data_IF_459282390875
#
_entry.id   IF_459282390875
#
_cell.length_a   1.000
_cell.length_b   1.000
_cell.length_c   1.000
_cell.angle_alpha   90.00
_cell.angle_beta   90.00
_cell.angle_gamma   90.00
#
_symmetry.space_group_name_H-M   'P 1'
#
loop_
_entity.id
_entity.type
_entity.pdbx_description
1 polymer ?
#
# COMPACT_ATOMS: atom_id res chain seq x y z
N UNK A 1 -20.18 5.54 -1.91
CA UNK A 1 -19.35 4.47 -1.01
C UNK A 1 -20.03 3.48 -0.39
N UNK A 2 -18.50 2.80 -0.74
CA UNK A 2 -19.04 1.19 -0.70
C UNK A 2 -19.60 0.50 0.11
N UNK A 3 -20.84 -0.10 -0.22
CA UNK A 3 -21.76 -0.46 1.17
C UNK A 3 -21.11 -1.79 1.79
N UNK A 4 -21.38 -2.38 2.95
CA UNK A 4 -20.61 -3.59 3.80
C UNK A 4 -20.94 -4.69 3.13
N UNK A 5 -22.24 -4.54 2.64
CA UNK A 5 -23.10 -5.95 1.69
C UNK A 5 -22.29 -6.15 0.75
N UNK A 6 -22.38 -4.97 0.09
CA UNK A 6 -20.92 -4.99 -1.54
C UNK A 6 -20.06 -5.65 -1.11
N UNK A 7 -19.53 -4.88 -0.36
CA UNK A 7 -17.95 -5.59 -0.17
C UNK A 7 -17.87 -6.76 0.27
N UNK A 8 -18.88 -7.36 1.51
CA UNK A 8 -19.29 -8.92 1.70
C UNK A 8 -19.00 -9.86 0.29
N UNK A 9 -20.20 -9.48 -0.24
CA UNK A 9 -20.72 -10.13 -1.23
C UNK A 9 -19.38 -10.44 -2.34
N UNK A 10 -18.39 -8.79 -2.72
CA UNK A 10 -17.37 -9.12 -3.50
C UNK A 10 -16.19 -9.81 -2.64
N UNK A 11 -15.77 -9.56 -1.53
CA UNK A 11 -14.93 -10.59 -1.25
C UNK A 11 -15.17 -11.85 -0.59
N UNK A 12 -16.43 -12.13 -0.71
CA UNK A 12 -16.18 -13.95 -0.91
C UNK A 12 -16.01 -14.14 -1.89
N UNK A 13 -16.42 -13.97 -3.49
CA UNK A 13 -16.15 -14.06 -4.78
C UNK A 13 -14.88 -14.21 -4.63
N UNK A 14 -14.01 -12.85 -4.19
CA UNK A 14 -12.70 -13.14 -4.09
C UNK A 14 -11.52 -14.59 -3.42
N UNK A 15 -12.59 -14.59 -2.54
CA UNK A 15 -12.39 -15.56 -1.37
C UNK A 15 -12.23 -17.19 -1.96
N UNK A 16 -13.29 -17.01 -3.11
CA UNK A 16 -13.49 -18.78 -2.93
C UNK A 16 -12.83 -18.66 -4.86
N UNK A 17 -11.82 -17.59 -5.60
CA UNK A 17 -11.44 -17.50 -6.60
C UNK A 17 -9.93 -18.32 -6.74
N UNK A 18 -9.91 -18.79 -7.68
CA UNK A 18 -8.91 -19.59 -8.19
C UNK A 18 -7.28 -19.01 -7.48
N UNK A 19 -6.64 -19.66 -6.92
CA UNK A 19 -5.52 -19.32 -5.98
C UNK A 19 -4.25 -18.52 -7.62
N UNK A 20 -4.27 -19.31 -8.66
CA UNK A 20 -4.03 -18.40 -9.60
C UNK A 20 -5.29 -17.29 -10.42
N UNK A 21 -5.64 -17.10 -10.06
CA UNK A 21 -6.64 -15.35 -9.85
C UNK A 21 -5.75 -14.64 -10.89
N UNK A 22 -4.38 -14.30 -10.73
CA UNK A 22 -3.38 -14.07 -11.38
C UNK A 22 -2.30 -15.04 -11.80
N UNK A 23 -2.18 -15.16 -12.88
CA UNK A 23 -0.83 -15.98 -13.61
C UNK A 23 0.00 -15.12 -13.09
N UNK A 24 0.90 -16.38 -12.31
CA UNK A 24 2.15 -15.64 -11.54
C UNK A 24 2.13 -14.45 -10.23
N UNK A 25 0.47 -14.56 -9.66
CA UNK A 25 0.90 -13.91 -8.18
C UNK A 25 -0.23 -14.74 -7.60
N UNK A 26 0.02 -15.67 -6.76
CA UNK A 26 -1.03 -16.45 -6.17
C UNK A 26 -1.07 -15.71 -4.89
N UNK A 27 -0.27 -14.69 -4.62
CA UNK A 27 -0.14 -14.08 -2.75
C UNK A 27 -1.33 -13.13 -2.95
N UNK A 28 -1.85 -12.41 -3.82
CA UNK A 28 -2.54 -10.92 -3.98
C UNK A 28 -3.71 -11.55 -3.66
N UNK A 29 -4.29 -12.67 -3.45
CA UNK A 29 -5.65 -13.21 -2.92
C UNK A 29 -5.70 -12.61 -1.86
N UNK A 30 -4.81 -13.06 -0.79
CA UNK A 30 -4.50 -13.02 0.49
C UNK A 30 -4.49 -11.22 1.08
N UNK A 31 -3.39 -10.86 0.34
CA UNK A 31 -3.25 -9.65 0.38
C UNK A 31 -4.78 -8.36 -0.15
N UNK A 32 -5.55 -8.66 -0.03
CA UNK A 32 -6.66 -8.22 -1.13
C UNK A 32 -7.65 -8.09 0.22
N UNK A 33 -7.80 -9.10 0.95
CA UNK A 33 -8.94 -9.22 1.88
C UNK A 33 -8.34 -9.08 3.38
N UNK A 34 -6.91 -8.50 3.73
CA UNK A 34 -6.03 -8.42 4.65
C UNK A 34 -6.18 -6.95 4.78
N UNK A 35 -5.83 -6.32 5.94
CA UNK A 35 -5.77 -4.94 6.42
C UNK A 35 -4.50 -4.57 5.29
N UNK A 36 -4.47 -3.12 4.99
CA UNK A 36 -3.00 -2.89 3.95
C UNK A 36 -2.91 -1.37 4.43
N UNK A 37 -1.61 -1.09 4.87
CA UNK A 37 -0.95 0.37 4.94
C UNK A 37 -1.69 1.71 4.10
N UNK A 38 -2.25 0.97 2.66
CA UNK A 38 -2.70 2.04 1.84
C UNK A 38 -4.20 2.15 2.10
N UNK A 39 -5.05 0.86 2.39
CA UNK A 39 -6.32 1.06 2.79
C UNK A 39 -6.58 1.67 4.09
N UNK A 40 -5.93 1.86 4.81
CA UNK A 40 -5.92 2.26 6.31
C UNK A 40 -7.37 1.99 7.05
N UNK A 41 -6.67 0.63 8.00
CA UNK A 41 -8.08 0.20 9.29
C UNK A 41 -8.51 -0.34 8.25
N UNK A 42 -8.62 -1.01 7.00
CA UNK A 42 -9.42 -1.80 6.10
C UNK A 42 -8.78 -2.78 5.28
N UNK A 43 -10.04 -4.28 4.56
CA UNK A 43 -9.22 -3.92 3.60
C UNK A 43 -8.47 -4.12 2.38
N UNK A 44 -7.61 -4.11 1.56
CA UNK A 44 -7.17 -3.70 0.50
C UNK A 44 -8.26 -3.61 -0.37
N UNK A 45 -9.21 -4.09 -0.62
CA UNK A 45 -10.06 -4.35 -1.54
C UNK A 45 -10.88 -3.57 -1.34
N UNK A 46 -11.15 -2.51 0.02
CA UNK A 46 -12.21 -1.68 -0.16
C UNK A 46 -11.44 -0.25 -0.99
N UNK A 47 -10.47 -0.32 -0.55
CA UNK A 47 -9.73 0.73 -1.73
C UNK A 47 -9.92 0.77 -3.22
N UNK A 48 -9.67 -0.54 -3.83
CA UNK A 48 -10.31 -0.92 -4.80
C UNK A 48 -11.40 -0.34 -5.54
N UNK A 49 -12.43 -0.99 -4.29
CA UNK A 49 -13.75 -1.13 -4.82
C UNK A 49 -14.12 0.46 -4.92
N UNK A 50 -13.59 1.30 -3.97
CA UNK A 50 -14.03 2.61 -3.85
C UNK A 50 -13.02 3.53 -5.33
N UNK A 51 -12.16 3.21 -5.61
CA UNK A 51 -11.79 3.79 -7.20
C UNK A 51 -12.64 3.16 -8.34
N UNK A 52 -13.31 1.90 -8.11
CA UNK A 52 -14.41 1.35 -9.01
C UNK A 52 -15.56 2.16 -9.08
N UNK A 53 -15.98 2.10 -8.03
CA UNK A 53 -17.04 3.03 -7.52
C UNK A 53 -17.00 4.55 -8.35
N UNK A 54 -15.90 5.12 -8.16
CA UNK A 54 -15.58 6.60 -8.43
C UNK A 54 -15.90 6.29 -10.42
N UNK A 55 -15.03 5.53 -10.68
CA UNK A 55 -15.24 5.14 -11.96
C UNK A 55 -16.84 5.16 -12.50
N UNK A 56 -17.51 4.40 -11.89
CA UNK A 56 -19.04 4.55 -12.18
C UNK A 56 -19.15 5.63 -12.23
N UNK A 57 -19.37 6.45 -11.31
CA UNK A 57 -19.96 7.81 -10.99
C UNK A 57 -19.19 8.61 -11.97
N UNK A 58 -18.30 8.62 -12.19
CA UNK A 58 -17.33 10.12 -13.00
C UNK A 58 -16.38 9.60 -14.21
N UNK A 59 -16.44 8.40 -14.70
CA UNK A 59 -15.86 7.59 -15.89
C UNK A 59 -14.14 8.02 -15.52
N UNK A 60 -13.64 8.50 -14.11
CA UNK A 60 -12.22 8.18 -13.51
C UNK A 60 -12.36 7.49 -12.28
N UNK A 61 -11.13 6.46 -12.13
CA UNK A 61 -10.71 6.33 -11.25
C UNK A 61 -10.03 6.64 -10.01
N UNK A 62 -9.69 6.63 -9.09
CA UNK A 62 -9.15 7.47 -8.05
C UNK A 62 -7.76 7.74 -7.94
N UNK A 63 -7.47 9.03 -9.06
CA UNK A 63 -5.65 9.43 -8.78
C UNK A 63 -5.85 9.97 -7.60
N UNK A 64 -4.57 9.06 -7.31
CA UNK A 64 -3.92 9.45 -5.57
C UNK A 64 -3.11 11.21 -6.20
N UNK A 65 -3.76 12.18 -4.94
CA UNK A 65 -3.29 13.52 -5.34
C UNK A 65 -1.75 13.67 -5.54
N UNK A 66 -1.71 15.04 -6.58
CA UNK A 66 0.26 15.03 -6.79
C UNK A 66 0.85 15.43 -5.38
N UNK A 67 2.08 15.00 -5.29
CA UNK A 67 2.74 15.27 -4.55
C UNK A 67 3.96 15.42 -4.24
N UNK A 68 3.81 16.84 -3.87
CA UNK A 68 4.88 17.73 -4.34
C UNK A 68 6.43 18.14 -3.97
N UNK A 69 6.58 16.92 -2.99
CA UNK A 69 7.82 17.31 -2.41
C UNK A 69 8.66 15.38 -2.94
N UNK A 70 7.95 15.33 -4.07
CA UNK A 70 8.64 13.96 -5.05
C UNK A 70 8.53 14.35 -6.48
N UNK A 71 9.73 15.29 -6.67
CA UNK A 71 9.90 15.65 -8.01
C UNK A 71 9.57 14.44 -9.68
N UNK A 72 9.59 13.40 -9.07
CA UNK A 72 9.76 12.14 -10.08
C UNK A 72 8.57 11.25 -10.04
N UNK A 73 7.13 12.25 -9.85
CA UNK A 73 5.94 11.10 -10.30
C UNK A 73 5.13 11.15 -11.38
N UNK A 74 5.14 10.56 -12.38
CA UNK A 74 4.25 10.10 -13.67
C UNK A 74 3.26 9.68 -13.28
N UNK A 75 2.70 9.52 -11.83
CA UNK A 75 1.26 8.69 -11.53
C UNK A 75 0.36 9.39 -12.68
N UNK A 76 0.14 10.43 -12.22
CA UNK A 76 -1.12 10.80 -12.65
C UNK A 76 -1.12 10.48 -14.44
N UNK A 77 -0.41 10.25 -15.19
CA UNK A 77 -0.78 10.28 -16.82
C UNK A 77 -0.36 8.61 -16.65
N UNK A 78 0.05 8.16 -15.72
CA UNK A 78 0.13 6.27 -15.84
C UNK A 78 -1.73 6.51 -15.42
N UNK A 79 -1.98 7.02 -14.47
CA UNK A 79 -3.60 6.52 -14.43
C UNK A 79 -4.37 6.99 -15.17
N UNK A 80 -4.01 7.96 -15.91
CA UNK A 80 -4.65 8.31 -17.06
C UNK A 80 -4.76 7.78 -17.95
N UNK A 81 -3.53 7.49 -18.54
CA UNK A 81 -3.63 6.04 -19.37
C UNK A 81 -4.49 4.49 -18.93
N UNK A 82 -4.19 3.94 -18.00
CA UNK A 82 -5.47 3.09 -17.12
C UNK A 82 -6.31 3.30 -17.75
N UNK A 83 -6.72 4.77 -16.87
CA UNK A 83 -8.52 4.63 -17.33
C UNK A 83 -8.64 4.79 -18.78
N UNK A 84 -8.26 4.98 -19.35
CA UNK A 84 -8.14 5.10 -20.84
C UNK A 84 -8.40 3.34 -21.31
N UNK A 85 -6.93 2.74 -21.37
CA UNK A 85 -6.63 1.47 -22.02
C UNK A 85 -7.59 0.51 -21.27
N UNK A 86 -8.67 0.22 -20.17
CA UNK A 86 -9.22 -0.29 -19.18
C UNK A 86 -10.81 0.03 -19.47
N UNK A 87 -11.01 1.36 -19.84
CA UNK A 87 -12.43 1.73 -20.04
C UNK A 87 -13.32 1.10 -19.86
N UNK A 88 -13.64 0.20 -21.53
CA UNK A 88 -14.40 -0.88 -21.62
C UNK A 88 -14.44 -2.01 -20.80
N UNK A 89 -13.38 -2.68 -19.71
CA UNK A 89 -13.50 -3.81 -18.89
C UNK A 89 -13.89 -2.53 -17.47
N UNK A 90 -13.79 -1.78 -17.39
CA UNK A 90 -14.11 -0.71 -16.18
C UNK A 90 -15.54 -0.28 -16.07
N UNK A 91 -16.24 -0.13 -17.48
CA UNK A 91 -17.42 -0.35 -17.90
C UNK A 91 -18.44 -1.53 -17.24
N UNK A 92 -17.60 -2.50 -17.33
CA UNK A 92 -18.45 -3.85 -17.31
C UNK A 92 -18.41 -4.28 -15.58
N UNK A 93 -17.81 -3.45 -15.04
CA UNK A 93 -18.24 -4.08 -13.88
C UNK A 93 -19.37 -4.30 -13.59
N UNK A 94 -20.40 -4.71 -12.43
CA UNK A 94 -21.09 -4.26 -11.69
C UNK A 94 -21.12 -5.45 -10.69
N UNK A 95 -21.27 -4.41 -9.04
CA UNK A 95 -21.10 -5.09 -7.85
C UNK A 95 -22.16 -5.42 -7.09
N UNK A 96 -23.06 -5.84 -7.75
CA UNK A 96 -24.07 -6.93 -7.97
C UNK A 96 -24.02 -8.54 -8.15
N UNK A 97 -22.89 -8.12 -9.19
CA UNK A 97 -22.31 -9.27 -10.06
C UNK A 97 -20.90 -9.74 -9.88
N UNK A 98 -20.03 -9.91 -8.72
CA UNK A 98 -18.74 -9.78 -8.68
C UNK A 98 -17.98 -10.78 -9.22
N UNK A 99 -18.68 -11.63 -10.50
CA UNK A 99 -17.68 -12.43 -11.17
C UNK A 99 -17.49 -11.26 -12.28
N UNK A 100 -18.11 -10.40 -12.28
CA UNK A 100 -17.44 -9.12 -13.30
C UNK A 100 -16.23 -8.18 -12.95
N UNK A 101 -15.80 -8.58 -11.49
CA UNK A 101 -14.62 -7.42 -10.74
C UNK A 101 -13.64 -8.90 -11.12
N UNK A 102 -14.19 -9.90 -11.06
CA UNK A 102 -12.85 -11.37 -10.73
C UNK A 102 -12.93 -11.00 -12.61
N UNK A 103 -13.38 -11.16 -13.26
CA UNK A 103 -12.88 -10.63 -14.71
C UNK A 103 -12.41 -9.94 -15.09
N UNK A 104 -12.66 -8.34 -14.60
CA UNK A 104 -11.60 -7.21 -14.68
C UNK A 104 -10.26 -7.67 -13.89
N UNK A 105 -10.22 -8.46 -13.24
CA UNK A 105 -9.31 -8.53 -12.37
C UNK A 105 -7.99 -9.57 -12.78
N UNK A 106 -8.78 -10.26 -13.58
CA UNK A 106 -7.79 -11.20 -14.61
C UNK A 106 -7.72 -9.92 -15.66
N UNK A 107 -8.22 -9.36 -16.37
CA UNK A 107 -8.02 -8.38 -17.50
C UNK A 107 -6.63 -7.45 -17.50
N UNK A 108 -6.79 -6.77 -16.20
CA UNK A 108 -5.82 -5.97 -15.60
C UNK A 108 -4.80 -6.77 -15.01
N UNK A 109 -4.57 -7.42 -14.95
CA UNK A 109 -3.39 -8.05 -14.30
C UNK A 109 -3.50 -7.46 -12.55
N UNK A 110 -1.90 -7.67 -12.37
CA UNK A 110 -1.26 -7.64 -11.02
C UNK A 110 -1.04 -5.82 -11.27
N UNK A 111 -0.39 -5.21 -12.50
CA UNK A 111 -0.24 -4.37 -12.48
C UNK A 111 -1.41 -3.24 -11.92
N UNK A 112 -2.75 -3.37 -12.81
CA UNK A 112 -4.12 -2.71 -13.06
C UNK A 112 -4.48 -2.69 -11.57
N UNK A 113 -4.47 -4.01 -10.66
CA UNK A 113 -4.96 -3.79 -9.51
C UNK A 113 -3.97 -3.09 -8.24
N UNK A 114 -2.39 -2.42 -8.69
CA UNK A 114 -1.84 -1.34 -7.79
C UNK A 114 -2.32 -0.20 -7.83
N UNK A 115 -2.61 -0.08 -9.40
CA UNK A 115 -3.07 0.92 -9.64
C UNK A 115 -4.62 1.68 -9.16
N UNK A 116 -5.40 0.29 -8.88
CA UNK A 116 -6.55 0.49 -8.74
C UNK A 116 -6.53 0.70 -7.25
N UNK A 117 -5.77 0.28 -6.46
CA UNK A 117 -5.41 0.18 -5.22
C UNK A 117 -4.80 1.85 -4.60
N UNK A 118 -4.66 2.63 -5.70
CA UNK A 118 -4.01 3.74 -5.36
C UNK A 118 -2.31 3.84 -5.02
N UNK A 119 -1.91 3.24 -5.65
CA UNK A 119 -0.41 3.34 -5.35
C UNK A 119 0.50 3.99 -6.69
N UNK A 120 1.77 4.64 -6.21
CA UNK A 120 2.23 5.45 -7.00
C UNK A 120 3.09 4.79 -7.68
N UNK A 121 3.06 5.83 -8.96
CA UNK A 121 4.01 5.40 -9.73
C UNK A 121 5.62 6.25 -10.13
N UNK A 122 6.45 5.81 -10.33
CA UNK A 122 7.58 6.55 -10.44
C UNK A 122 8.86 5.73 -10.97
N UNK A 123 9.80 6.72 -11.20
CA UNK A 123 11.31 5.84 -11.79
C UNK A 123 11.50 4.57 -10.61
N UNK A 124 11.68 3.62 -10.71
CA UNK A 124 11.98 2.76 -9.94
C UNK A 124 11.06 1.53 -9.01
N UNK A 125 9.73 2.10 -9.27
CA UNK A 125 8.81 0.86 -9.12
C UNK A 125 8.67 -0.08 -9.64
N UNK A 126 8.56 -0.82 -9.11
CA UNK A 126 8.48 -2.59 -8.77
C UNK A 126 7.09 -2.69 -8.94
N UNK A 127 6.80 -2.65 -10.20
CA UNK A 127 4.84 -3.34 -10.92
C UNK A 127 4.66 -4.63 -10.20
N UNK A 128 5.31 -5.32 -10.42
CA UNK A 128 5.17 -6.80 -10.00
C UNK A 128 5.32 -7.14 -7.94
N UNK A 129 5.24 -6.05 -7.69
CA UNK A 129 5.16 -6.52 -5.79
C UNK A 129 3.92 -5.03 -5.26
N UNK A 130 3.37 -5.95 -4.17
CA UNK A 130 2.44 -5.44 -3.39
C UNK A 130 3.12 -4.92 -1.90
N UNK A 131 2.50 -4.13 -1.38
CA UNK A 131 3.55 -3.84 0.21
C UNK A 131 3.25 -5.09 0.78
N UNK A 132 3.84 -5.20 1.77
CA UNK A 132 3.25 -6.06 3.23
C UNK A 132 2.17 -5.85 3.63
N UNK A 133 1.48 -6.51 4.40
CA UNK A 133 0.50 -6.25 5.22
C UNK A 133 0.52 -5.13 6.39
N UNK A 134 -0.20 -4.98 7.01
CA UNK A 134 -0.06 -3.82 7.91
C UNK A 134 0.92 -4.39 9.40
N UNK A 135 -0.22 -5.47 9.20
CA UNK A 135 0.25 -6.91 10.40
C UNK A 135 2.20 -6.97 10.58
N UNK A 136 2.57 -7.42 9.28
CA UNK A 136 3.96 -7.50 8.28
C UNK A 136 5.07 -6.05 8.93
N UNK A 137 4.57 -5.13 8.57
CA UNK A 137 5.21 -3.61 8.56
C UNK A 137 4.92 -3.50 10.26
N UNK A 138 3.64 -3.85 11.09
CA UNK A 138 3.87 -3.75 12.63
C UNK A 138 5.32 -4.35 13.60
N UNK A 139 4.71 -5.93 12.94
CA UNK A 139 5.87 -6.89 13.03
C UNK A 139 6.90 -6.36 13.28
N UNK A 140 7.54 -5.88 12.02
CA UNK A 140 8.80 -5.86 11.89
C UNK A 140 9.42 -4.46 12.69
N UNK A 141 8.67 -3.54 12.52
CA UNK A 141 8.65 -2.40 13.34
C UNK A 141 9.43 -2.57 15.31
N UNK A 142 7.85 -3.46 15.90
CA UNK A 142 8.01 -3.86 16.74
C UNK A 142 9.79 -5.07 17.26
N UNK A 143 10.21 -5.06 16.47
CA UNK A 143 11.30 -6.26 16.65
C UNK A 143 12.60 -5.89 17.49
N UNK A 144 12.60 -6.89 18.56
CA UNK A 144 13.72 -6.04 19.73
C UNK A 144 14.91 -5.91 18.72
N UNK A 145 15.64 -4.73 18.55
CA UNK A 145 16.52 -4.36 18.20
C UNK A 145 18.04 -4.14 19.06
N UNK A 146 18.21 -4.71 20.33
CA UNK A 146 18.59 -4.81 21.26
C UNK A 146 18.33 -5.57 22.74
N UNK A 147 19.42 -5.84 22.91
CA UNK A 147 18.97 -6.40 24.44
C UNK A 147 18.28 -5.94 25.85
N UNK A 148 18.10 -4.54 25.36
CA UNK A 148 17.53 -3.79 26.41
C UNK A 148 16.18 -3.27 25.76
N UNK A 149 15.37 -4.18 25.46
CA UNK A 149 14.47 -3.88 24.33
C UNK A 149 13.84 -2.78 23.99
N UNK A 150 14.96 -2.16 23.12
CA UNK A 150 14.53 -0.88 22.10
C UNK A 150 14.25 -1.67 20.97
N UNK A 151 12.93 -1.20 20.62
CA UNK A 151 13.04 -1.99 19.09
C UNK A 151 13.48 -0.98 17.59
N UNK A 152 13.29 -1.92 16.70
CA UNK A 152 13.72 -1.24 15.49
C UNK A 152 13.20 0.30 14.81
N UNK A 153 11.98 0.13 15.65
CA UNK A 153 11.14 1.39 15.66
C UNK A 153 11.38 2.62 16.67
N UNK A 154 12.08 2.27 17.41
CA UNK A 154 12.16 2.90 18.59
C UNK A 154 13.35 3.67 17.91
N UNK A 155 14.12 3.14 17.76
CA UNK A 155 15.96 3.12 17.15
C UNK A 155 15.54 4.22 16.19
N UNK A 156 14.74 3.95 14.82
CA UNK A 156 14.63 4.91 14.12
C UNK A 156 14.06 6.08 14.29
N UNK A 157 13.26 5.86 14.99
CA UNK A 157 12.37 7.05 15.92
C UNK A 157 13.02 8.50 16.41
N UNK A 158 13.89 7.47 17.15
CA UNK A 158 15.31 8.11 17.77
C UNK A 158 16.72 9.10 16.93
N UNK A 159 16.93 8.31 15.50
CA UNK A 159 17.73 9.14 14.50
C UNK A 159 17.11 10.33 14.26
N UNK A 160 15.48 10.01 13.91
CA UNK A 160 14.67 11.26 13.04
C UNK A 160 14.42 12.20 13.94
N UNK A 161 14.08 12.08 15.37
CA UNK A 161 14.26 13.32 16.66
C UNK A 161 15.20 14.06 16.47
N UNK A 162 16.56 13.57 16.09
CA UNK A 162 17.82 14.30 16.54
C UNK A 162 18.01 14.99 15.17
N UNK A 163 17.04 14.89 14.29
CA UNK A 163 17.34 14.93 12.71
C UNK A 163 16.62 16.21 12.49
N UNK A 164 15.51 16.15 12.62
CA UNK A 164 14.29 16.49 12.80
C UNK A 164 14.18 18.66 13.52
N UNK A 165 14.09 18.87 12.38
CA UNK A 165 14.09 20.35 13.26
C UNK A 165 12.55 21.09 13.20
N UNK A 166 11.53 20.79 12.99
CA UNK A 166 10.00 20.96 12.64
C UNK A 166 9.51 20.06 13.78
N UNK A 167 10.39 19.23 14.92
CA UNK A 167 9.46 18.44 15.72
C UNK A 167 8.42 17.68 15.22
N UNK A 168 8.22 17.33 14.28
CA UNK A 168 6.90 16.38 14.07
C UNK A 168 7.36 14.46 14.41
N UNK A 169 8.42 14.87 15.00
CA UNK A 169 8.95 13.39 15.63
C UNK A 169 8.90 13.40 17.08
N UNK A 170 8.75 14.40 17.75
CA UNK A 170 9.21 15.43 18.59
C UNK A 170 10.50 14.84 19.67
N UNK A 171 10.52 14.65 20.60
CA UNK A 171 11.83 14.46 21.00
C UNK A 171 11.63 13.42 21.91
N UNK A 172 12.98 12.36 22.52
CA UNK A 172 13.39 11.28 23.09
C UNK A 172 13.88 11.65 24.19
N UNK A 173 12.12 10.98 25.06
CA UNK A 173 12.42 11.27 26.33
C UNK A 173 11.87 9.95 27.10
N UNK A 174 12.25 9.40 28.56
CA UNK A 174 11.99 8.12 28.97
C UNK A 174 12.45 7.16 28.99
N UNK A 175 12.31 5.96 29.67
CA UNK A 175 12.56 4.82 29.66
C UNK A 175 12.12 4.15 28.19
N UNK A 176 12.77 3.10 27.58
CA UNK A 176 13.12 2.13 26.24
C UNK A 176 11.16 1.99 26.08
N UNK A 177 10.77 1.66 26.86
CA UNK A 177 9.05 1.45 27.01
C UNK A 177 8.78 2.73 26.54
N UNK A 178 8.65 4.10 27.03
CA UNK A 178 8.12 5.30 26.26
C UNK A 178 8.73 5.26 25.21
N UNK A 179 10.21 5.33 24.86
CA UNK A 179 10.35 5.57 23.58
C UNK A 179 9.78 4.44 22.80
N UNK A 180 9.43 3.67 22.46
CA UNK A 180 8.61 2.64 21.89
C UNK A 180 7.46 2.82 21.24
N UNK A 181 6.84 3.11 22.38
CA UNK A 181 5.29 3.82 22.78
C UNK A 181 5.14 4.98 21.44
N UNK A 182 6.22 6.06 21.87
CA UNK A 182 6.38 7.02 20.80
C UNK A 182 6.44 6.85 19.95
N UNK A 183 7.17 6.05 19.05
CA UNK A 183 7.81 5.32 17.64
C UNK A 183 6.41 4.86 17.09
N UNK A 184 5.63 4.18 18.17
CA UNK A 184 4.20 3.86 17.56
C UNK A 184 3.54 4.76 17.07
N UNK A 185 2.95 5.64 17.83
CA UNK A 185 2.11 6.46 18.18
C UNK A 185 2.51 7.63 16.46
N UNK A 186 4.12 7.57 16.48
CA UNK A 186 4.20 8.62 15.53
C UNK A 186 4.34 7.63 14.31
N UNK A 187 4.17 6.15 14.21
CA UNK A 187 4.30 5.28 12.75
C UNK A 187 2.68 5.44 12.35
N UNK A 188 1.70 5.00 13.38
CA UNK A 188 0.03 5.09 13.61
C UNK A 188 -0.07 6.48 12.58
N UNK A 189 0.24 7.45 13.23
CA UNK A 189 0.00 9.45 12.09
C UNK A 189 0.79 9.06 10.81
N UNK A 190 1.83 8.56 10.72
CA UNK A 190 2.03 8.48 9.50
C UNK A 190 1.37 7.59 8.42
N UNK A 191 1.13 6.24 8.62
CA UNK A 191 0.40 5.58 8.03
C UNK A 191 -1.13 6.11 7.66
N UNK A 192 -1.93 6.34 8.76
CA UNK A 192 -2.94 6.83 8.83
C UNK A 192 -3.38 8.20 8.09
N UNK A 193 -2.59 9.17 8.08
CA UNK A 193 -2.39 10.28 7.44
C UNK A 193 -1.93 10.31 5.84
N UNK A 194 -1.13 8.75 5.50
CA UNK A 194 -0.60 8.81 4.27
C UNK A 194 -1.53 9.33 3.51
N UNK A 195 -0.41 9.38 2.12
CA UNK A 195 -0.96 10.15 0.56
C UNK A 195 -0.06 9.91 0.13
N UNK A 196 0.84 9.41 0.00
CA UNK A 196 1.77 8.56 -1.02
C UNK A 196 2.51 7.12 0.04
N UNK A 197 2.34 6.53 -1.37
CA UNK A 197 2.86 4.65 -0.96
C UNK A 197 3.20 4.64 -2.45
N UNK A 198 4.41 3.25 -2.00
CA UNK A 198 4.86 2.89 -3.55
C UNK A 198 6.02 1.63 -3.04
N UNK A 199 5.87 0.76 -3.81
CA UNK A 199 7.18 -0.40 -3.96
C UNK A 199 7.99 -0.16 -4.77
N UNK A 200 9.45 -0.01 -4.57
CA UNK A 200 10.30 0.48 -5.64
C UNK A 200 11.65 -0.45 -5.07
N UNK A 201 12.36 -0.55 -6.30
CA UNK A 201 14.21 -0.83 -6.33
C UNK A 201 15.32 -0.03 -5.94
N UNK A 202 15.52 0.32 -4.42
CA UNK A 202 16.72 1.16 -3.95
C UNK A 202 18.02 0.72 -4.49
N UNK A 203 17.82 -0.41 -4.41
CA UNK A 203 19.40 -0.92 -4.00
C UNK A 203 19.17 -2.25 -4.90
N UNK A 204 20.55 -3.20 -5.01
CA UNK A 204 20.38 -4.08 -6.10
C UNK A 204 19.53 -5.39 -5.01
N UNK A 205 19.62 -5.67 -3.91
CA UNK A 205 19.66 -6.57 -2.95
C UNK A 205 17.97 -5.87 -2.43
N UNK A 206 17.72 -5.50 -2.43
CA UNK A 206 16.40 -5.07 -1.73
C UNK A 206 15.13 -4.53 -2.21
N UNK A 207 13.87 -4.84 -2.11
CA UNK A 207 13.07 -4.19 -2.18
C UNK A 207 12.46 -3.02 -1.17
N UNK A 208 12.06 -2.07 -1.67
CA UNK A 208 11.35 -1.10 -0.78
C UNK A 208 10.30 -0.74 -1.06
N UNK A 209 9.38 -0.46 0.46
CA UNK A 209 8.21 -0.59 0.59
C UNK A 209 8.31 0.93 1.40
N UNK A 210 7.41 2.01 1.33
CA UNK A 210 7.42 3.16 1.85
C UNK A 210 5.92 3.98 1.59
N UNK A 211 5.91 4.50 2.79
CA UNK A 211 4.74 5.72 2.95
C UNK A 211 5.07 6.97 3.84
N UNK A 212 4.25 7.81 2.79
CA UNK A 212 4.61 9.44 3.74
C UNK A 212 2.78 10.11 3.30
N UNK A 213 3.30 10.60 4.62
CA UNK A 213 1.92 12.25 4.36
C UNK A 213 2.37 13.11 3.90
N UNK A 214 1.18 13.97 3.95
CA UNK A 214 1.37 15.28 2.71
C UNK A 214 2.23 16.10 3.10
N UNK A 215 2.96 16.33 4.34
CA UNK A 215 3.93 17.16 4.81
C UNK A 215 5.43 16.59 4.54
N UNK A 216 5.83 15.23 3.92
CA UNK A 216 6.92 14.44 3.76
C UNK A 216 7.42 13.54 4.39
N UNK A 217 7.02 13.85 6.23
CA UNK A 217 6.81 12.84 6.51
C UNK A 217 6.74 11.08 6.68
N UNK A 218 7.30 10.38 6.59
CA UNK A 218 6.92 9.03 6.23
C UNK A 218 8.16 7.56 7.14
N UNK A 219 7.54 6.61 6.70
CA UNK A 219 8.40 5.44 7.04
C UNK A 219 9.05 4.37 5.92
N UNK A 220 9.80 3.89 5.86
CA UNK A 220 10.13 3.16 4.92
C UNK A 220 11.11 1.22 5.64
N UNK A 221 10.48 0.46 4.43
CA UNK A 221 10.56 -1.14 5.20
C UNK A 221 11.69 -1.77 4.01
N UNK A 222 12.92 -2.15 4.29
CA UNK A 222 13.26 -3.10 3.07
C UNK A 222 13.16 -4.82 3.16
N UNK A 223 12.89 -5.38 2.41
CA UNK A 223 12.69 -6.65 2.67
C UNK A 223 13.39 -7.03 1.57
N UNK A 224 14.20 -8.32 1.66
CA UNK A 224 15.31 -9.02 0.71
C UNK A 224 14.68 -9.65 -0.46
N UNK A 225 15.48 -9.27 -1.99
CA UNK A 225 14.67 -10.16 -2.81
C UNK A 225 15.37 -11.32 -2.62
N UNK A 226 14.26 -12.34 -2.79
CA UNK A 226 14.35 -13.78 -3.02
C UNK A 226 15.24 -14.31 -3.99
N UNK A 227 16.17 -14.73 -3.72
CA UNK A 227 17.06 -15.41 -4.73
C UNK A 227 16.10 -15.95 -5.57
N UNK A 228 16.36 -15.34 -7.31
CA UNK A 228 15.87 -16.06 -8.46
C UNK A 228 16.36 -17.29 -8.35
N UNK A 229 16.04 -18.47 -7.66
CA UNK A 229 16.21 -19.69 -8.18
C UNK A 229 15.78 -20.26 -9.62
N UNK A 230 17.40 -19.91 -10.47
CA UNK A 230 16.61 -20.13 -11.93
C UNK A 230 16.85 -21.13 -11.73
N UNK A 231 15.70 -21.72 -12.15
CA UNK A 231 15.74 -23.23 -12.79
C UNK A 231 14.71 -23.07 -14.08
#
# INVERSE_FOLDING_TARGET
MIDYDTFRLVAKAVQNSPDDLFENYSLIKGLLLKRHPIAKNRPLLFNILESLENFKRRKTILIPMPYPLIKSCDTTAVYQKFNKDYEYELEKVDFSHPQTIIDLFRSIGFRGIRILAGMRHTTGTNENLFPPCTEDLYESFYRPYNHEGLTHGGRAFSKHCVRDSSKFWGTVKGTTNEVNNHAHGCLEKVIMNSVWHNVMVLSADCYTYEVRNENGYGARWEFKKRPTNIL
#
